data_IF_858951341848
#
_entry.id   IF_858951341848
#
_cell.length_a   1.000
_cell.length_b   1.000
_cell.length_c   1.000
_cell.angle_alpha   90.00
_cell.angle_beta   90.00
_cell.angle_gamma   90.00
#
_symmetry.space_group_name_H-M   'P 1'
#
loop_
_entity.id
_entity.type
_entity.pdbx_description
1 polymer ?
2 non-polymer ?
3 non-polymer ?
4 water ?
#
# COMPACT_ATOMS: atom_id res chain seq x y z
N UNK A 1 -19.44 -18.04 -0.88
CA UNK A 1 -19.42 -16.62 -0.41
C UNK A 1 -20.42 -15.81 -1.20
N UNK A 2 -20.89 -14.68 -0.63
CA UNK A 2 -21.77 -13.73 -1.30
C UNK A 2 -21.09 -13.04 -2.49
N UNK A 3 -21.88 -12.35 -3.32
CA UNK A 3 -21.34 -11.43 -4.32
C UNK A 3 -20.46 -10.39 -3.62
N UNK A 4 -19.40 -9.90 -4.29
CA UNK A 4 -18.47 -8.92 -3.67
C UNK A 4 -19.16 -7.75 -2.93
N UNK A 5 -20.09 -7.07 -3.59
CA UNK A 5 -20.72 -5.91 -2.92
C UNK A 5 -21.54 -6.31 -1.71
N UNK A 6 -22.20 -7.46 -1.79
CA UNK A 6 -22.95 -7.97 -0.65
C UNK A 6 -22.03 -8.31 0.50
N UNK A 7 -20.86 -8.88 0.18
CA UNK A 7 -19.88 -9.18 1.22
C UNK A 7 -19.33 -7.89 1.83
N UNK A 8 -19.01 -6.90 0.98
CA UNK A 8 -18.53 -5.60 1.49
C UNK A 8 -19.51 -4.96 2.48
N UNK A 9 -20.79 -4.94 2.11
CA UNK A 9 -21.86 -4.44 2.99
C UNK A 9 -21.94 -5.19 4.30
N UNK A 10 -21.92 -6.53 4.23
CA UNK A 10 -21.89 -7.36 5.41
C UNK A 10 -20.71 -7.07 6.33
N UNK A 11 -19.54 -6.87 5.72
CA UNK A 11 -18.34 -6.55 6.49
C UNK A 11 -18.54 -5.24 7.26
N UNK A 12 -19.19 -4.24 6.65
CA UNK A 12 -19.44 -2.98 7.37
C UNK A 12 -20.34 -3.20 8.58
N UNK A 13 -21.41 -3.94 8.38
CA UNK A 13 -22.38 -4.19 9.44
C UNK A 13 -21.76 -4.93 10.62
N UNK A 14 -20.93 -5.93 10.32
CA UNK A 14 -20.28 -6.72 11.35
C UNK A 14 -19.14 -5.98 12.06
N UNK A 15 -18.41 -5.17 11.30
CA UNK A 15 -17.31 -4.34 11.84
C UNK A 15 -17.81 -3.12 12.59
N UNK A 16 -19.06 -2.71 12.34
CA UNK A 16 -19.52 -1.36 12.69
C UNK A 16 -18.39 -0.41 12.31
N UNK A 17 -18.00 -0.49 11.04
CA UNK A 17 -16.86 0.22 10.50
C UNK A 17 -17.14 0.55 9.05
N UNK A 18 -16.32 1.44 8.48
CA UNK A 18 -16.47 1.88 7.10
C UNK A 18 -15.43 1.15 6.25
N UNK A 19 -15.87 0.62 5.11
CA UNK A 19 -15.00 -0.09 4.18
C UNK A 19 -14.94 0.72 2.89
N UNK A 20 -13.74 0.80 2.30
CA UNK A 20 -13.58 1.42 0.98
C UNK A 20 -12.86 0.44 0.10
N UNK A 21 -13.34 0.27 -1.12
CA UNK A 21 -12.82 -0.76 -2.01
C UNK A 21 -12.88 -0.35 -3.47
N UNK A 22 -11.82 -0.66 -4.19
CA UNK A 22 -11.95 -0.69 -5.64
C UNK A 22 -11.22 -1.90 -6.18
N UNK A 23 -11.73 -2.37 -7.31
CA UNK A 23 -11.12 -3.43 -8.07
C UNK A 23 -10.95 -2.86 -9.48
N UNK A 24 -9.72 -2.85 -9.98
CA UNK A 24 -9.41 -2.13 -11.23
C UNK A 24 -8.57 -3.02 -12.14
N UNK A 25 -8.92 -3.09 -13.42
CA UNK A 25 -8.08 -3.79 -14.41
C UNK A 25 -6.71 -3.12 -14.50
N UNK A 26 -5.61 -3.85 -14.30
CA UNK A 26 -4.28 -3.23 -14.32
C UNK A 26 -3.89 -2.74 -15.72
N UNK A 27 -4.20 -3.55 -16.73
CA UNK A 27 -3.84 -3.18 -18.10
C UNK A 27 -4.60 -1.95 -18.60
N UNK A 28 -5.90 -1.88 -18.39
CA UNK A 28 -6.68 -0.78 -19.01
C UNK A 28 -7.07 0.31 -18.04
N UNK A 29 -7.09 0.02 -16.74
CA UNK A 29 -7.62 0.98 -15.80
C UNK A 29 -9.11 0.96 -15.58
N UNK A 30 -9.82 0.06 -16.25
CA UNK A 30 -11.27 0.02 -16.04
C UNK A 30 -11.61 -0.29 -14.58
N UNK A 31 -12.55 0.46 -14.02
CA UNK A 31 -13.07 0.20 -12.68
C UNK A 31 -14.13 -0.87 -12.75
N UNK A 32 -13.97 -1.91 -11.95
CA UNK A 32 -14.93 -3.05 -11.97
C UNK A 32 -15.91 -3.26 -10.84
N UNK A 33 -15.42 -3.25 -9.60
CA UNK A 33 -16.25 -3.23 -8.38
C UNK A 33 -15.78 -1.99 -7.65
N UNK A 34 -16.68 -1.22 -7.07
CA UNK A 34 -16.29 -0.01 -6.35
C UNK A 34 -17.26 0.16 -5.20
N UNK A 35 -16.74 0.56 -4.05
CA UNK A 35 -17.57 0.82 -2.88
C UNK A 35 -16.90 1.93 -2.08
N UNK A 36 -17.57 3.07 -1.90
CA UNK A 36 -17.01 4.24 -1.23
C UNK A 36 -15.66 4.58 -1.85
N UNK A 37 -15.56 4.41 -3.16
CA UNK A 37 -14.26 4.54 -3.81
C UNK A 37 -13.77 5.99 -3.84
N UNK A 38 -14.67 6.94 -3.63
CA UNK A 38 -14.31 8.36 -3.53
C UNK A 38 -14.26 8.93 -2.13
N UNK A 39 -14.41 8.06 -1.14
CA UNK A 39 -14.32 8.49 0.25
C UNK A 39 -12.88 8.34 0.78
N UNK A 40 -12.52 9.15 1.78
CA UNK A 40 -11.14 9.19 2.28
C UNK A 40 -10.92 8.16 3.38
N UNK A 41 -9.74 7.54 3.32
CA UNK A 41 -9.28 6.57 4.32
C UNK A 41 -7.81 6.82 4.61
N UNK A 42 -7.39 6.64 5.87
CA UNK A 42 -5.94 6.72 6.15
C UNK A 42 -5.19 5.68 5.31
N UNK A 43 -4.10 6.10 4.69
CA UNK A 43 -3.28 5.18 3.92
C UNK A 43 -2.48 4.24 4.79
N UNK A 44 -2.07 4.69 5.96
CA UNK A 44 -1.12 3.93 6.79
C UNK A 44 0.05 3.49 5.91
N UNK A 45 0.56 2.28 6.11
CA UNK A 45 1.82 1.88 5.50
C UNK A 45 1.66 1.60 4.02
N UNK A 46 0.44 1.64 3.50
CA UNK A 46 0.29 1.50 2.06
C UNK A 46 0.96 2.66 1.32
N UNK A 47 1.17 3.79 2.01
CA UNK A 47 1.86 4.91 1.36
C UNK A 47 3.29 4.53 0.93
N UNK A 48 3.86 3.51 1.56
CA UNK A 48 5.25 3.15 1.34
C UNK A 48 5.51 2.71 -0.10
N UNK A 49 4.48 2.23 -0.80
CA UNK A 49 4.62 1.93 -2.23
C UNK A 49 4.75 3.20 -3.07
N UNK A 50 3.94 4.19 -2.74
CA UNK A 50 3.98 5.47 -3.45
C UNK A 50 5.32 6.17 -3.19
N UNK A 51 5.73 6.16 -1.92
CA UNK A 51 7.06 6.66 -1.55
C UNK A 51 8.17 6.13 -2.43
N UNK A 52 8.21 4.80 -2.59
CA UNK A 52 9.27 4.19 -3.36
C UNK A 52 9.09 4.41 -4.85
N UNK A 53 7.86 4.65 -5.31
CA UNK A 53 7.66 5.17 -6.66
C UNK A 53 8.36 6.52 -6.88
N UNK A 54 8.27 7.39 -5.89
CA UNK A 54 8.93 8.70 -5.98
C UNK A 54 10.45 8.56 -5.94
N UNK A 55 10.95 7.64 -5.10
CA UNK A 55 12.38 7.35 -5.07
C UNK A 55 12.86 6.86 -6.44
N UNK A 56 12.12 5.92 -7.02
CA UNK A 56 12.49 5.41 -8.33
C UNK A 56 12.47 6.48 -9.42
N UNK A 57 11.51 7.41 -9.32
CA UNK A 57 11.52 8.51 -10.25
C UNK A 57 12.80 9.34 -10.16
N UNK A 58 13.30 9.56 -8.93
CA UNK A 58 14.59 10.24 -8.75
C UNK A 58 15.73 9.42 -9.34
N UNK A 59 15.68 8.09 -9.18
CA UNK A 59 16.73 7.24 -9.75
C UNK A 59 16.72 7.36 -11.28
N UNK A 60 15.53 7.30 -11.87
CA UNK A 60 15.39 7.40 -13.33
C UNK A 60 15.97 8.69 -13.88
N UNK A 61 15.83 9.76 -13.11
CA UNK A 61 16.30 11.09 -13.51
C UNK A 61 17.79 11.28 -13.25
N UNK A 62 18.42 10.35 -12.52
CA UNK A 62 19.84 10.44 -12.18
C UNK A 62 20.11 11.25 -10.93
N UNK A 63 19.07 11.53 -10.15
CA UNK A 63 19.18 12.26 -8.90
C UNK A 63 19.27 11.40 -7.64
N UNK A 64 19.28 10.08 -7.85
CA UNK A 64 19.36 9.09 -6.79
C UNK A 64 19.91 7.84 -7.41
N UNK A 65 20.48 6.96 -6.56
CA UNK A 65 20.90 5.63 -6.99
C UNK A 65 20.39 4.62 -5.99
N UNK A 66 19.89 3.50 -6.45
CA UNK A 66 19.48 2.47 -5.50
C UNK A 66 20.66 1.90 -4.73
N UNK A 67 21.86 2.00 -5.31
CA UNK A 67 23.09 1.52 -4.63
C UNK A 67 23.54 2.43 -3.50
N UNK A 68 23.15 3.69 -3.50
CA UNK A 68 23.72 4.67 -2.57
C UNK A 68 23.50 4.25 -1.15
N UNK A 69 24.58 4.19 -0.36
CA UNK A 69 24.44 3.75 1.03
C UNK A 69 24.27 4.91 1.98
N UNK A 70 23.23 4.84 2.79
CA UNK A 70 22.93 5.84 3.80
C UNK A 70 23.35 5.30 5.18
N UNK A 71 24.21 6.06 5.87
CA UNK A 71 24.70 5.67 7.19
C UNK A 71 23.96 6.45 8.28
N UNK A 72 22.81 5.94 8.66
CA UNK A 72 21.90 6.65 9.56
C UNK A 72 22.24 6.34 11.01
N UNK A 73 21.56 7.02 11.92
CA UNK A 73 21.86 6.88 13.33
C UNK A 73 20.65 6.44 14.15
N UNK A 74 20.93 6.01 15.37
CA UNK A 74 19.90 5.50 16.25
C UNK A 74 18.84 6.52 16.57
N UNK A 75 19.26 7.78 16.70
CA UNK A 75 18.31 8.88 16.92
C UNK A 75 17.32 9.08 15.75
N UNK A 76 17.58 8.47 14.58
CA UNK A 76 16.69 8.55 13.42
C UNK A 76 15.57 7.52 13.48
N UNK A 77 15.62 6.62 14.44
CA UNK A 77 14.70 5.48 14.42
C UNK A 77 13.39 5.77 15.14
N UNK A 78 12.32 5.22 14.56
CA UNK A 78 11.01 5.15 15.17
C UNK A 78 10.63 3.69 15.33
N UNK A 79 9.46 3.44 15.95
CA UNK A 79 9.10 2.06 16.29
C UNK A 79 8.80 1.22 15.05
N UNK A 80 8.87 -0.11 15.23
CA UNK A 80 8.73 -1.13 14.19
C UNK A 80 9.59 -0.90 12.98
N UNK A 81 10.87 -1.10 13.27
CA UNK A 81 11.97 -0.94 12.36
C UNK A 81 12.90 -2.17 12.39
N UNK A 82 12.37 -3.36 12.09
CA UNK A 82 13.12 -4.59 12.29
C UNK A 82 14.36 -4.70 11.42
N UNK A 83 14.38 -4.09 10.24
CA UNK A 83 15.54 -4.20 9.38
C UNK A 83 16.55 -3.11 9.67
N UNK A 84 16.05 -1.87 9.76
CA UNK A 84 16.96 -0.74 9.95
C UNK A 84 17.66 -0.77 11.30
N UNK A 85 17.03 -1.37 12.31
CA UNK A 85 17.68 -1.52 13.61
C UNK A 85 18.92 -2.40 13.54
N UNK A 86 18.96 -3.30 12.57
CA UNK A 86 20.09 -4.21 12.45
C UNK A 86 21.31 -3.56 11.78
N UNK A 87 21.21 -2.32 11.31
CA UNK A 87 22.27 -1.72 10.44
C UNK A 87 22.78 -0.34 10.87
N UNK A 88 22.81 -0.07 12.17
CA UNK A 88 23.41 1.16 12.65
C UNK A 88 24.91 1.24 12.34
N UNK A 89 25.59 0.10 12.42
CA UNK A 89 27.01 0.07 12.18
C UNK A 89 27.29 0.23 10.69
N UNK A 90 26.52 -0.47 9.86
CA UNK A 90 26.90 -0.58 8.45
C UNK A 90 26.03 0.16 7.43
N UNK A 91 24.86 0.64 7.85
CA UNK A 91 23.99 1.41 6.96
C UNK A 91 23.23 0.50 6.01
N UNK A 92 22.44 1.15 5.15
CA UNK A 92 21.60 0.47 4.15
C UNK A 92 21.60 1.26 2.87
N UNK A 93 21.53 0.55 1.74
CA UNK A 93 21.38 1.24 0.46
C UNK A 93 19.97 1.77 0.31
N UNK A 94 19.81 2.74 -0.57
CA UNK A 94 18.49 3.25 -0.85
C UNK A 94 17.54 2.14 -1.32
N UNK A 95 18.03 1.23 -2.16
CA UNK A 95 17.23 0.06 -2.58
C UNK A 95 16.86 -0.85 -1.44
N UNK A 96 17.81 -1.08 -0.50
CA UNK A 96 17.51 -1.87 0.67
C UNK A 96 16.49 -1.20 1.55
N UNK A 97 16.57 0.14 1.63
CA UNK A 97 15.60 0.87 2.43
C UNK A 97 14.20 0.73 1.85
N UNK A 98 14.06 0.81 0.52
CA UNK A 98 12.75 0.61 -0.07
C UNK A 98 12.28 -0.85 0.14
N UNK A 99 13.19 -1.82 -0.01
CA UNK A 99 12.78 -3.20 0.24
C UNK A 99 12.30 -3.37 1.67
N UNK A 100 13.00 -2.75 2.62
CA UNK A 100 12.61 -2.90 4.02
C UNK A 100 11.27 -2.22 4.27
N UNK A 101 11.11 -1.00 3.73
CA UNK A 101 9.85 -0.28 3.89
C UNK A 101 8.66 -1.04 3.31
N UNK A 102 8.81 -1.59 2.11
CA UNK A 102 7.68 -2.27 1.46
C UNK A 102 7.50 -3.69 2.02
N UNK A 103 8.57 -4.46 2.10
CA UNK A 103 8.40 -5.89 2.40
C UNK A 103 8.33 -6.21 3.87
N UNK A 104 8.80 -5.29 4.73
CA UNK A 104 8.73 -5.51 6.17
C UNK A 104 8.06 -4.35 6.89
N UNK A 105 7.52 -3.41 6.11
CA UNK A 105 6.85 -2.24 6.67
C UNK A 105 7.77 -1.44 7.62
N UNK A 106 9.08 -1.47 7.38
CA UNK A 106 10.04 -0.82 8.29
C UNK A 106 9.81 0.70 8.32
N UNK A 107 9.47 1.23 9.50
CA UNK A 107 9.07 2.61 9.59
C UNK A 107 10.23 3.59 9.48
N UNK A 108 11.37 3.26 10.09
CA UNK A 108 12.51 4.14 10.00
C UNK A 108 13.08 4.18 8.59
N UNK A 109 13.10 3.05 7.91
CA UNK A 109 13.45 3.04 6.48
C UNK A 109 12.57 3.99 5.68
N UNK A 110 11.26 3.91 5.92
CA UNK A 110 10.32 4.82 5.26
C UNK A 110 10.61 6.26 5.58
N UNK A 111 10.87 6.62 6.83
CA UNK A 111 11.15 8.01 7.14
C UNK A 111 12.43 8.52 6.49
N UNK A 112 13.46 7.66 6.42
CA UNK A 112 14.72 8.05 5.79
C UNK A 112 14.48 8.34 4.33
N UNK A 113 13.71 7.47 3.67
CA UNK A 113 13.36 7.66 2.26
C UNK A 113 12.48 8.89 2.08
N UNK A 114 11.55 9.11 2.99
CA UNK A 114 10.66 10.25 2.91
C UNK A 114 11.42 11.56 2.91
N UNK A 115 12.47 11.67 3.72
CA UNK A 115 13.26 12.88 3.71
C UNK A 115 13.93 13.07 2.34
N UNK A 116 14.33 11.97 1.69
CA UNK A 116 15.03 12.11 0.40
C UNK A 116 14.15 12.65 -0.72
N UNK A 117 12.82 12.57 -0.55
CA UNK A 117 11.89 13.06 -1.58
C UNK A 117 11.23 14.37 -1.14
N UNK A 118 11.71 14.99 -0.06
CA UNK A 118 11.19 16.29 0.36
C UNK A 118 10.16 16.22 1.45
N UNK A 119 10.16 15.13 2.21
CA UNK A 119 9.21 14.95 3.29
C UNK A 119 7.78 14.75 2.78
N UNK A 120 6.81 14.73 3.69
CA UNK A 120 5.40 14.60 3.33
C UNK A 120 4.96 15.58 2.24
N UNK A 121 5.43 16.83 2.34
CA UNK A 121 5.10 17.82 1.30
C UNK A 121 5.69 17.45 -0.04
N UNK A 122 6.92 16.92 -0.04
CA UNK A 122 7.56 16.49 -1.27
C UNK A 122 6.83 15.32 -1.91
N UNK A 123 6.41 14.36 -1.10
CA UNK A 123 5.67 13.20 -1.64
C UNK A 123 4.30 13.63 -2.16
N UNK A 124 3.65 14.54 -1.47
CA UNK A 124 2.38 15.08 -1.96
C UNK A 124 2.56 15.81 -3.30
N UNK A 125 3.67 16.55 -3.46
CA UNK A 125 3.96 17.22 -4.73
C UNK A 125 4.19 16.20 -5.84
N UNK A 126 4.87 15.09 -5.55
CA UNK A 126 5.04 14.02 -6.52
C UNK A 126 3.68 13.45 -6.97
N UNK A 127 2.80 13.21 -6.00
CA UNK A 127 1.44 12.78 -6.32
C UNK A 127 0.75 13.74 -7.29
N UNK A 128 0.83 15.05 -7.02
CA UNK A 128 0.25 16.05 -7.92
C UNK A 128 0.92 15.97 -9.30
N UNK A 129 2.22 15.74 -9.34
CA UNK A 129 2.94 15.63 -10.63
C UNK A 129 2.46 14.47 -11.50
N UNK A 130 2.00 13.39 -10.87
CA UNK A 130 1.51 12.25 -11.64
C UNK A 130 -0.02 12.30 -11.79
N UNK A 131 -0.64 13.42 -11.41
CA UNK A 131 -2.06 13.64 -11.64
C UNK A 131 -3.00 13.08 -10.58
N UNK A 132 -2.47 12.79 -9.40
CA UNK A 132 -3.30 12.44 -8.26
C UNK A 132 -3.49 13.72 -7.47
N UNK A 133 -4.71 14.29 -7.55
CA UNK A 133 -5.02 15.54 -6.87
C UNK A 133 -5.76 15.32 -5.57
N UNK A 134 -5.78 14.07 -5.09
CA UNK A 134 -6.57 13.70 -3.91
C UNK A 134 -5.71 13.21 -2.73
N UNK A 135 -4.83 12.24 -3.02
CA UNK A 135 -4.00 11.61 -1.99
C UNK A 135 -3.08 12.67 -1.38
N UNK A 136 -2.92 12.62 -0.06
CA UNK A 136 -2.05 13.57 0.66
C UNK A 136 -1.32 12.89 1.79
N UNK A 137 -0.02 13.18 1.90
CA UNK A 137 0.74 12.78 3.07
C UNK A 137 1.13 14.05 3.81
N UNK A 138 0.94 14.03 5.11
CA UNK A 138 1.10 15.21 5.96
C UNK A 138 2.11 15.00 7.08
N UNK A 139 2.21 13.74 7.53
CA UNK A 139 3.03 13.40 8.68
C UNK A 139 4.01 12.26 8.34
N UNK A 140 4.91 11.99 9.29
CA UNK A 140 5.94 10.95 9.20
C UNK A 140 5.45 9.72 9.95
N UNK A 141 6.17 8.60 9.80
CA UNK A 141 5.91 7.48 10.68
C UNK A 141 6.37 7.86 12.10
N UNK A 142 5.64 7.49 13.15
CA UNK A 142 4.42 6.68 13.11
C UNK A 142 3.14 7.50 13.30
N UNK A 143 3.25 8.82 13.44
CA UNK A 143 2.07 9.64 13.67
C UNK A 143 1.05 9.56 12.56
N UNK A 144 1.49 9.30 11.33
CA UNK A 144 0.57 9.25 10.20
C UNK A 144 -0.49 8.15 10.32
N UNK A 145 -0.33 7.25 11.30
CA UNK A 145 -1.30 6.20 11.56
C UNK A 145 -2.42 6.53 12.54
N UNK A 146 -2.46 7.78 13.02
CA UNK A 146 -3.35 8.14 14.12
C UNK A 146 -4.82 7.93 13.78
N UNK A 147 -5.17 8.14 12.51
CA UNK A 147 -6.54 7.87 12.04
C UNK A 147 -7.61 8.46 12.95
N UNK A 148 -7.44 9.72 13.32
CA UNK A 148 -8.47 10.41 14.11
C UNK A 148 -9.77 10.47 13.30
N UNK A 149 -10.93 10.29 13.96
CA UNK A 149 -12.17 10.40 13.20
C UNK A 149 -12.27 11.77 12.52
N UNK A 150 -12.60 11.78 11.23
CA UNK A 150 -12.81 13.04 10.51
C UNK A 150 -11.58 13.80 10.07
N UNK A 151 -10.41 13.26 10.35
CA UNK A 151 -9.13 13.90 10.00
C UNK A 151 -8.68 13.56 8.56
N UNK A 152 -8.53 14.56 7.72
CA UNK A 152 -8.14 14.38 6.31
C UNK A 152 -6.64 14.15 6.07
N UNK A 153 -5.83 14.34 7.12
CA UNK A 153 -4.38 14.14 6.99
C UNK A 153 -4.07 12.70 6.61
N UNK A 154 -3.05 12.54 5.76
CA UNK A 154 -2.47 11.21 5.51
C UNK A 154 -3.50 10.24 4.92
N UNK A 155 -4.38 10.76 4.07
CA UNK A 155 -5.44 9.95 3.49
C UNK A 155 -5.33 9.80 1.99
N UNK A 156 -6.00 8.76 1.49
CA UNK A 156 -6.23 8.61 0.06
C UNK A 156 -7.70 8.25 -0.14
N UNK A 157 -8.08 7.97 -1.39
CA UNK A 157 -9.34 7.29 -1.64
C UNK A 157 -9.04 6.00 -2.40
N UNK A 158 -9.91 4.97 -2.29
CA UNK A 158 -9.61 3.76 -3.05
C UNK A 158 -9.38 4.04 -4.53
N UNK A 159 -10.20 4.91 -5.13
CA UNK A 159 -10.08 5.21 -6.55
C UNK A 159 -8.75 5.90 -6.88
N UNK A 160 -8.36 6.84 -6.03
CA UNK A 160 -7.09 7.57 -6.28
C UNK A 160 -5.87 6.68 -6.10
N UNK A 161 -5.87 5.89 -5.03
CA UNK A 161 -4.76 4.97 -4.79
C UNK A 161 -4.62 3.94 -5.90
N UNK A 162 -5.74 3.39 -6.37
CA UNK A 162 -5.68 2.42 -7.43
C UNK A 162 -5.13 3.06 -8.72
N UNK A 163 -5.65 4.24 -9.10
CA UNK A 163 -5.15 4.93 -10.29
C UNK A 163 -3.67 5.25 -10.14
N UNK A 164 -3.28 5.71 -8.95
CA UNK A 164 -1.88 6.03 -8.72
C UNK A 164 -0.95 4.80 -8.81
N UNK A 165 -1.40 3.67 -8.28
CA UNK A 165 -0.64 2.46 -8.37
C UNK A 165 -0.48 2.01 -9.82
N UNK A 166 -1.57 2.08 -10.58
CA UNK A 166 -1.49 1.74 -11.97
C UNK A 166 -0.51 2.66 -12.70
N UNK A 167 -0.56 3.97 -12.42
CA UNK A 167 0.36 4.90 -13.09
C UNK A 167 1.80 4.54 -12.79
N UNK A 168 2.07 4.25 -11.52
CA UNK A 168 3.46 3.89 -11.14
C UNK A 168 3.94 2.60 -11.78
N UNK A 169 3.08 1.60 -11.87
CA UNK A 169 3.50 0.27 -12.31
C UNK A 169 3.53 0.10 -13.82
N UNK A 170 2.71 0.88 -14.53
CA UNK A 170 2.48 0.61 -15.95
C UNK A 170 2.49 1.77 -16.93
N UNK A 171 2.49 3.01 -16.46
CA UNK A 171 2.22 4.11 -17.41
C UNK A 171 3.45 4.61 -18.12
N UNK A 172 4.60 4.00 -17.83
CA UNK A 172 5.91 4.46 -18.36
C UNK A 172 6.29 5.86 -17.88
N UNK A 173 5.70 6.32 -16.78
CA UNK A 173 6.24 7.47 -16.03
C UNK A 173 7.58 7.09 -15.39
N UNK A 174 7.67 5.83 -14.94
CA UNK A 174 8.89 5.21 -14.47
C UNK A 174 9.52 4.40 -15.59
N UNK A 175 10.84 4.26 -15.58
CA UNK A 175 11.52 3.40 -16.54
C UNK A 175 11.05 1.96 -16.45
N UNK A 176 11.30 1.16 -17.46
CA UNK A 176 10.96 -0.24 -17.41
C UNK A 176 11.58 -0.90 -16.19
N UNK A 177 12.86 -0.65 -15.93
CA UNK A 177 13.52 -1.30 -14.82
C UNK A 177 12.91 -0.87 -13.51
N UNK A 178 12.58 0.41 -13.40
CA UNK A 178 11.93 0.89 -12.19
C UNK A 178 10.52 0.34 -11.96
N UNK A 179 9.72 0.24 -13.02
CA UNK A 179 8.40 -0.41 -12.91
C UNK A 179 8.55 -1.85 -12.41
N UNK A 180 9.54 -2.56 -12.95
CA UNK A 180 9.78 -3.96 -12.59
C UNK A 180 10.28 -4.07 -11.15
N UNK A 181 11.07 -3.10 -10.69
CA UNK A 181 11.56 -3.10 -9.32
C UNK A 181 10.41 -2.86 -8.34
N UNK A 182 9.51 -1.92 -8.66
CA UNK A 182 8.43 -1.61 -7.74
C UNK A 182 7.51 -2.80 -7.59
N UNK A 183 7.18 -3.46 -8.70
CA UNK A 183 6.38 -4.65 -8.66
C UNK A 183 7.06 -5.76 -7.85
N UNK A 184 8.36 -5.96 -8.08
CA UNK A 184 9.06 -7.03 -7.35
C UNK A 184 9.07 -6.80 -5.84
N UNK A 185 9.19 -5.55 -5.42
CA UNK A 185 9.09 -5.26 -3.99
C UNK A 185 7.74 -5.71 -3.41
N UNK A 186 6.66 -5.39 -4.11
CA UNK A 186 5.33 -5.86 -3.67
C UNK A 186 5.18 -7.38 -3.70
N UNK A 187 5.75 -8.02 -4.72
CA UNK A 187 5.73 -9.47 -4.81
C UNK A 187 6.42 -10.08 -3.57
N UNK A 188 7.44 -9.41 -3.09
CA UNK A 188 8.28 -9.87 -1.97
C UNK A 188 7.77 -9.51 -0.59
N UNK A 189 6.58 -8.92 -0.47
CA UNK A 189 6.08 -8.60 0.86
C UNK A 189 6.19 -9.79 1.82
N UNK A 190 6.72 -9.54 3.02
CA UNK A 190 6.83 -10.58 4.03
C UNK A 190 5.82 -10.42 5.14
N UNK A 191 5.16 -9.27 5.22
CA UNK A 191 4.21 -9.06 6.31
C UNK A 191 2.98 -9.91 6.10
N UNK A 192 2.41 -9.87 4.89
CA UNK A 192 1.17 -10.56 4.61
C UNK A 192 1.25 -11.49 3.40
N UNK A 193 2.20 -11.25 2.50
CA UNK A 193 2.28 -12.05 1.28
C UNK A 193 2.22 -13.58 1.48
N UNK A 194 3.16 -14.13 2.26
CA UNK A 194 3.16 -15.56 2.48
C UNK A 194 1.87 -16.08 3.13
N UNK A 195 1.33 -15.36 4.09
CA UNK A 195 0.06 -15.77 4.68
C UNK A 195 -1.06 -15.79 3.63
N UNK A 196 -1.13 -14.74 2.82
CA UNK A 196 -2.16 -14.67 1.78
C UNK A 196 -2.00 -15.83 0.80
N UNK A 197 -0.77 -16.11 0.38
CA UNK A 197 -0.60 -17.28 -0.48
C UNK A 197 -1.09 -18.55 0.16
N UNK A 198 -0.88 -18.70 1.47
CA UNK A 198 -1.25 -19.93 2.16
C UNK A 198 -2.75 -20.19 2.15
N UNK A 199 -3.55 -19.17 1.86
CA UNK A 199 -5.00 -19.31 1.86
C UNK A 199 -5.61 -19.06 0.47
N UNK A 200 -4.80 -18.70 -0.53
CA UNK A 200 -5.33 -18.50 -1.87
C UNK A 200 -5.41 -19.84 -2.59
N UNK A 201 -6.45 -20.02 -3.41
CA UNK A 201 -6.45 -21.24 -4.23
C UNK A 201 -5.24 -21.24 -5.16
N UNK A 202 -4.85 -22.44 -5.57
CA UNK A 202 -3.78 -22.56 -6.54
C UNK A 202 -4.07 -21.71 -7.79
N UNK A 203 -3.03 -21.06 -8.31
CA UNK A 203 -3.15 -20.30 -9.54
C UNK A 203 -3.31 -18.81 -9.38
N UNK A 204 -3.58 -18.34 -8.16
CA UNK A 204 -3.81 -16.92 -7.91
C UNK A 204 -2.52 -16.20 -7.54
N UNK A 205 -2.16 -15.23 -8.38
CA UNK A 205 -1.06 -14.30 -8.19
C UNK A 205 -1.37 -13.34 -7.04
N UNK A 206 -0.40 -13.09 -6.17
CA UNK A 206 -0.54 -11.98 -5.21
C UNK A 206 0.76 -11.17 -5.09
N UNK A 207 0.59 -9.85 -5.07
CA UNK A 207 1.63 -8.91 -4.64
C UNK A 207 0.91 -7.87 -3.79
N UNK A 208 1.54 -7.33 -2.74
CA UNK A 208 0.76 -6.48 -1.84
C UNK A 208 1.60 -5.61 -0.95
N UNK A 209 0.94 -4.58 -0.41
CA UNK A 209 1.48 -3.86 0.73
C UNK A 209 0.31 -3.64 1.68
N UNK A 210 0.54 -3.93 2.96
CA UNK A 210 -0.51 -3.71 3.94
C UNK A 210 -0.28 -2.47 4.79
N UNK A 211 -1.28 -2.12 5.61
CA UNK A 211 -1.13 -1.01 6.54
C UNK A 211 -2.05 -1.23 7.72
N UNK A 212 -1.64 -0.70 8.86
CA UNK A 212 -2.44 -0.77 10.08
C UNK A 212 -2.28 0.52 10.86
N UNK A 213 -3.36 0.99 11.47
CA UNK A 213 -3.31 2.19 12.32
C UNK A 213 -4.28 2.08 13.47
N UNK A 214 -4.54 3.24 14.07
CA UNK A 214 -5.44 3.34 15.22
C UNK A 214 -6.91 3.32 14.83
N UNK A 215 -7.77 3.12 15.83
CA UNK A 215 -9.22 3.17 15.65
C UNK A 215 -9.72 2.21 14.60
N UNK A 216 -9.03 1.08 14.51
CA UNK A 216 -9.45 0.04 13.60
C UNK A 216 -8.91 0.19 12.20
N UNK A 217 -8.16 1.26 11.92
CA UNK A 217 -7.67 1.47 10.54
C UNK A 217 -6.81 0.30 10.08
N UNK A 218 -7.09 -0.20 8.88
CA UNK A 218 -6.39 -1.40 8.36
C UNK A 218 -6.55 -1.34 6.85
N UNK A 219 -5.56 -1.76 6.09
CA UNK A 219 -5.73 -1.69 4.63
C UNK A 219 -4.75 -2.57 3.91
N UNK A 220 -5.01 -2.70 2.62
CA UNK A 220 -4.13 -3.43 1.74
C UNK A 220 -4.29 -2.88 0.33
N UNK A 221 -3.16 -2.73 -0.35
CA UNK A 221 -3.15 -2.48 -1.79
C UNK A 221 -2.50 -3.69 -2.43
N UNK A 222 -3.13 -4.22 -3.48
CA UNK A 222 -2.68 -5.51 -4.01
C UNK A 222 -2.84 -5.63 -5.49
N UNK A 223 -2.05 -6.54 -6.05
CA UNK A 223 -2.28 -7.05 -7.40
C UNK A 223 -2.72 -8.48 -7.24
N UNK A 224 -3.75 -8.89 -7.97
CA UNK A 224 -4.37 -10.19 -7.78
C UNK A 224 -4.89 -10.67 -9.11
N UNK A 225 -4.77 -11.97 -9.37
CA UNK A 225 -5.47 -12.53 -10.51
C UNK A 225 -5.25 -14.01 -10.66
N UNK A 226 -6.14 -14.69 -11.40
CA UNK A 226 -5.96 -16.09 -11.69
C UNK A 226 -4.95 -16.28 -12.80
N UNK A 227 -4.61 -17.54 -13.08
CA UNK A 227 -3.68 -17.88 -14.14
C UNK A 227 -2.32 -17.25 -13.92
N UNK A 228 -1.97 -17.05 -12.65
CA UNK A 228 -0.65 -16.54 -12.26
C UNK A 228 -0.28 -15.20 -12.88
N UNK A 229 -1.32 -14.38 -13.05
CA UNK A 229 -1.18 -13.04 -13.64
C UNK A 229 -1.65 -11.95 -12.70
N UNK A 230 -0.94 -10.82 -12.68
CA UNK A 230 -1.34 -9.61 -11.96
C UNK A 230 -2.44 -8.92 -12.78
N UNK A 231 -3.63 -9.48 -12.76
CA UNK A 231 -4.71 -8.98 -13.59
C UNK A 231 -5.33 -7.68 -13.08
N UNK A 232 -5.54 -7.58 -11.77
CA UNK A 232 -6.27 -6.44 -11.21
C UNK A 232 -5.56 -5.87 -10.02
N UNK A 233 -5.72 -4.57 -9.86
CA UNK A 233 -5.43 -3.87 -8.62
C UNK A 233 -6.65 -3.97 -7.71
N UNK A 234 -6.46 -4.40 -6.47
CA UNK A 234 -7.52 -4.38 -5.47
C UNK A 234 -7.04 -3.59 -4.27
N UNK A 235 -7.82 -2.59 -3.90
CA UNK A 235 -7.51 -1.71 -2.77
C UNK A 235 -8.65 -1.85 -1.80
N UNK A 236 -8.35 -2.17 -0.54
CA UNK A 236 -9.37 -2.25 0.50
C UNK A 236 -8.85 -1.53 1.72
N UNK A 237 -9.63 -0.56 2.20
CA UNK A 237 -9.35 0.11 3.47
C UNK A 237 -10.51 -0.06 4.43
N UNK A 238 -10.18 -0.15 5.71
CA UNK A 238 -11.17 -0.15 6.80
C UNK A 238 -10.84 1.01 7.70
N UNK A 239 -11.87 1.63 8.28
CA UNK A 239 -11.63 2.68 9.27
C UNK A 239 -12.77 2.75 10.24
N UNK A 240 -12.48 3.29 11.41
CA UNK A 240 -13.51 3.60 12.43
C UNK A 240 -14.31 2.39 12.86
N UNK A 241 -13.60 1.30 13.14
CA UNK A 241 -14.21 0.09 13.64
C UNK A 241 -13.53 -0.26 14.95
N UNK A 242 -14.30 -0.72 15.95
CA UNK A 242 -13.71 -1.19 17.20
C UNK A 242 -13.24 -2.65 17.14
N UNK A 243 -13.32 -3.27 15.96
CA UNK A 243 -13.04 -4.71 15.89
C UNK A 243 -11.58 -5.13 16.15
N UNK A 244 -11.41 -6.39 16.57
CA UNK A 244 -10.10 -6.96 16.77
C UNK A 244 -9.32 -6.99 15.44
N UNK A 245 -8.01 -6.98 15.54
CA UNK A 245 -7.15 -7.14 14.35
C UNK A 245 -7.51 -8.42 13.62
N UNK A 246 -7.78 -9.49 14.36
CA UNK A 246 -8.09 -10.77 13.76
C UNK A 246 -9.33 -10.66 12.90
N UNK A 247 -10.38 -10.03 13.42
CA UNK A 247 -11.57 -9.85 12.62
C UNK A 247 -11.34 -8.94 11.42
N UNK A 248 -10.61 -7.84 11.61
CA UNK A 248 -10.33 -6.99 10.46
C UNK A 248 -9.62 -7.76 9.35
N UNK A 249 -8.64 -8.59 9.72
CA UNK A 249 -7.97 -9.45 8.73
C UNK A 249 -8.95 -10.40 8.06
N UNK A 250 -9.83 -11.01 8.86
CA UNK A 250 -10.80 -11.96 8.31
C UNK A 250 -11.81 -11.32 7.40
N UNK A 251 -12.17 -10.08 7.69
CA UNK A 251 -13.17 -9.40 6.88
C UNK A 251 -12.58 -9.01 5.53
N UNK A 252 -11.32 -8.57 5.54
CA UNK A 252 -10.63 -8.27 4.28
C UNK A 252 -10.50 -9.59 3.48
N UNK A 253 -10.12 -10.67 4.17
CA UNK A 253 -10.02 -11.99 3.52
C UNK A 253 -11.37 -12.41 2.95
N UNK A 254 -12.45 -12.15 3.66
CA UNK A 254 -13.78 -12.49 3.18
C UNK A 254 -14.20 -11.75 1.93
N UNK A 255 -13.85 -10.46 1.86
CA UNK A 255 -14.06 -9.69 0.65
C UNK A 255 -13.25 -10.32 -0.48
N UNK A 256 -12.00 -10.67 -0.19
CA UNK A 256 -11.16 -11.36 -1.17
C UNK A 256 -11.79 -12.64 -1.66
N UNK A 257 -12.34 -13.44 -0.73
CA UNK A 257 -13.00 -14.68 -1.12
C UNK A 257 -14.16 -14.44 -2.07
N UNK A 258 -14.95 -13.42 -1.80
CA UNK A 258 -16.05 -13.04 -2.68
C UNK A 258 -15.57 -12.66 -4.08
N UNK A 259 -14.48 -11.89 -4.16
CA UNK A 259 -13.89 -11.57 -5.45
C UNK A 259 -13.42 -12.83 -6.20
N UNK A 260 -12.75 -13.75 -5.50
CA UNK A 260 -12.23 -14.98 -6.11
C UNK A 260 -13.34 -15.86 -6.65
N UNK A 261 -14.41 -16.03 -5.87
CA UNK A 261 -15.51 -16.87 -6.30
C UNK A 261 -16.35 -16.23 -7.39
N UNK A 262 -16.27 -14.91 -7.53
CA UNK A 262 -17.11 -14.18 -8.46
C UNK A 262 -16.23 -13.21 -9.24
N UNK A 263 -15.28 -13.77 -9.99
CA UNK A 263 -14.22 -12.99 -10.65
C UNK A 263 -14.64 -12.48 -12.02
N UNK A 264 -15.40 -13.27 -12.78
CA UNK A 264 -15.77 -12.86 -14.14
C UNK A 264 -16.67 -11.65 -14.08
N UNK A 265 -16.35 -10.62 -14.86
CA UNK A 265 -17.16 -9.40 -14.87
C UNK A 265 -17.27 -8.77 -16.25
#
# INVERSE_FOLDING_TARGET
SPQPLEQIKLSESQLSGRVGMIEMDLASGRTLTAWRADERFPMMSTFKVVLCGAVLARVDAGDEQLERKIHYRQQDLVDYSPVSEKHLADGMTVGELCAAAITMSDNSAANLLLATVGGPAGLTAFLRQIGDNVTRLDRWETELNEALPGDARDTTTPASMAATLRKLLTSQRLSARSQRQLLQWMVDDRVAGPLIRSVLPAGWFIADKTGAGERGARGIVALLGPNNKAERIVVIYLRDTPASMAERNQQIAGIGAALIEHWQR
#
